data_IF_232057449365
#
_entry.id   IF_232057449365
#
_cell.length_a   1.000
_cell.length_b   1.000
_cell.length_c   1.000
_cell.angle_alpha   90.00
_cell.angle_beta   90.00
_cell.angle_gamma   90.00
#
_symmetry.space_group_name_H-M   'P 1'
#
loop_
_entity.id
_entity.type
_entity.pdbx_description
1 polymer ?
#
# COMPACT_ATOMS: atom_id res chain seq x y z
N UNK A 1 -17.75 2.07 4.13
CA UNK A 1 -16.42 2.65 4.66
C UNK A 1 -15.66 3.03 3.16
N UNK A 2 -14.36 3.47 3.80
CA UNK A 2 -13.85 3.67 2.28
C UNK A 2 -12.30 2.49 2.43
N UNK A 3 -12.10 1.82 1.02
CA UNK A 3 -10.57 0.73 0.79
C UNK A 3 -10.21 1.91 0.01
N UNK A 4 -9.19 2.11 0.30
CA UNK A 4 -7.60 2.78 -0.24
C UNK A 4 -6.67 1.53 -0.81
N UNK A 5 -6.94 1.33 -1.83
CA UNK A 5 -6.13 0.27 -2.28
C UNK A 5 -4.64 0.98 -3.31
N UNK A 6 -3.67 -0.02 -2.51
CA UNK A 6 -2.04 0.21 -3.52
C UNK A 6 -2.22 -0.96 -4.22
N UNK A 7 -2.30 -1.23 -5.89
CA UNK A 7 -1.42 -1.81 -6.33
C UNK A 7 -0.13 -1.75 -6.53
N UNK A 8 0.90 -2.49 -6.08
CA UNK A 8 2.04 -2.46 -6.33
C UNK A 8 2.91 -3.55 -7.25
N UNK A 9 3.68 -3.51 -8.51
CA UNK A 9 4.40 -4.54 -9.24
C UNK A 9 5.85 -4.17 -9.26
N UNK A 10 7.12 -5.13 -8.99
CA UNK A 10 7.97 -5.14 -8.18
C UNK A 10 8.67 -5.84 -9.53
N UNK A 11 9.88 -5.35 -9.47
CA UNK A 11 11.12 -6.58 -10.15
C UNK A 11 11.41 -7.54 -9.08
N UNK A 12 11.36 -9.12 -9.88
CA UNK A 12 11.45 -10.19 -8.85
C UNK A 12 12.29 -9.99 -7.94
N UNK A 13 13.39 -9.26 -8.34
CA UNK A 13 14.80 -9.37 -7.01
C UNK A 13 14.54 -8.63 -5.89
N UNK A 14 13.29 -7.66 -5.98
CA UNK A 14 13.25 -7.04 -4.76
C UNK A 14 12.03 -7.65 -3.92
N UNK A 15 11.34 -8.33 -4.68
CA UNK A 15 10.09 -8.54 -4.15
C UNK A 15 10.12 -9.78 -2.27
N UNK A 16 11.00 -10.06 -2.31
CA UNK A 16 11.21 -10.90 -0.70
C UNK A 16 11.40 -9.64 0.18
N UNK A 17 12.43 -9.01 -0.12
CA UNK A 17 12.86 -7.51 1.12
C UNK A 17 11.89 -6.66 1.41
N UNK A 18 11.46 -6.36 -0.51
CA UNK A 18 9.73 -5.41 -0.10
C UNK A 18 8.94 -5.97 0.63
N UNK A 19 8.56 -7.34 0.31
CA UNK A 19 7.62 -7.98 0.86
C UNK A 19 7.71 -8.35 2.46
N UNK A 20 9.08 -8.36 2.73
CA UNK A 20 9.44 -8.66 4.53
C UNK A 20 8.99 -6.91 5.04
N UNK A 21 9.64 -5.84 4.40
CA UNK A 21 9.65 -4.46 4.64
C UNK A 21 8.28 -3.88 4.92
N UNK A 22 7.46 -4.24 4.14
CA UNK A 22 5.51 -3.83 4.12
C UNK A 22 5.18 -4.51 5.21
N UNK A 23 5.05 -5.91 5.04
CA UNK A 23 4.45 -6.99 6.79
C UNK A 23 5.38 -6.13 7.97
N UNK A 24 6.90 -6.04 7.91
CA UNK A 24 7.56 -5.72 9.12
C UNK A 24 7.29 -4.13 9.86
N UNK A 25 7.24 -3.63 9.12
CA UNK A 25 7.39 -2.18 9.07
C UNK A 25 6.33 -0.91 8.29
N UNK A 26 6.12 -0.89 7.35
CA UNK A 26 5.69 0.56 6.44
C UNK A 26 3.65 -0.29 6.67
N UNK A 27 3.10 -1.35 6.53
CA UNK A 27 1.90 -1.58 6.95
C UNK A 27 1.71 -1.26 8.55
N UNK A 28 2.08 -0.86 8.88
CA UNK A 28 2.11 -0.78 10.57
C UNK A 28 1.92 0.78 10.74
N UNK A 29 3.32 1.60 10.08
CA UNK A 29 3.43 3.06 10.33
C UNK A 29 1.99 3.13 9.50
N UNK A 30 1.53 2.90 8.56
CA UNK A 30 -0.08 3.50 7.89
C UNK A 30 -1.04 3.08 8.64
N UNK A 31 -1.03 2.32 9.65
CA UNK A 31 -2.51 1.80 10.40
C UNK A 31 -1.57 2.44 11.64
N UNK A 32 -0.46 2.96 12.44
CA UNK A 32 -0.33 3.70 13.16
C UNK A 32 -0.68 5.12 12.88
N UNK A 33 -0.91 5.61 11.84
CA UNK A 33 -1.42 7.15 12.12
C UNK A 33 -3.02 7.37 12.74
N UNK A 34 -3.70 6.52 12.54
CA UNK A 34 -4.99 6.25 13.21
C UNK A 34 -5.91 6.39 11.77
N UNK A 35 -5.26 6.70 10.78
CA UNK A 35 -6.90 6.85 10.01
C UNK A 35 -6.85 5.75 9.17
N UNK A 36 -6.68 4.46 9.56
CA UNK A 36 -7.36 3.14 8.96
C UNK A 36 -7.12 2.56 10.24
N UNK A 37 -8.36 1.25 10.31
CA UNK A 37 -8.84 0.40 11.34
C UNK A 37 -8.39 -0.46 10.69
N UNK A 38 -8.00 -1.19 9.66
CA UNK A 38 -7.27 -2.25 9.34
C UNK A 38 -6.68 -2.40 8.28
N UNK A 39 -5.79 -3.03 8.18
CA UNK A 39 -4.89 -3.14 6.99
C UNK A 39 -4.79 -4.36 6.19
N UNK A 40 -4.87 -5.11 4.70
CA UNK A 40 -4.73 -6.45 4.03
C UNK A 40 -3.69 -6.37 3.17
N UNK A 41 -2.19 -7.24 3.02
CA UNK A 41 -1.58 -7.33 1.70
C UNK A 41 -2.34 -8.51 1.32
N UNK A 42 -2.16 -7.99 -0.14
CA UNK A 42 -2.38 -9.18 -0.67
C UNK A 42 -1.47 -9.97 -1.77
N UNK A 43 -1.50 -10.86 -2.53
CA UNK A 43 -0.71 -11.49 -3.64
C UNK A 43 -1.25 -11.73 -5.14
N UNK A 44 -1.58 -10.92 -6.06
CA UNK A 44 -1.75 -10.93 -7.60
C UNK A 44 -1.19 -12.78 -8.03
N UNK A 45 -2.35 -13.31 -8.13
CA UNK A 45 -1.82 -14.97 -8.68
C UNK A 45 -2.05 -14.81 -9.77
N UNK A 46 -2.47 -14.10 -10.69
CA UNK A 46 -2.94 -14.23 -12.08
C UNK A 46 -2.36 -13.16 -13.31
N UNK A 47 -0.61 -13.04 -12.58
CA UNK A 47 0.13 -12.50 -13.25
C UNK A 47 0.36 -12.94 -14.54
N UNK A 48 0.32 -11.43 -15.61
CA UNK A 48 0.04 -11.89 -17.39
C UNK A 48 1.88 -12.23 -17.70
N UNK A 49 2.92 -11.19 -16.53
CA UNK A 49 4.04 -11.41 -16.92
C UNK A 49 4.55 -11.88 -15.89
N UNK A 50 6.41 -12.06 -16.22
CA UNK A 50 7.60 -12.51 -15.09
C UNK A 50 7.30 -11.31 -13.93
N UNK A 51 6.87 -10.86 -13.61
CA UNK A 51 6.38 -9.41 -12.39
C UNK A 51 6.17 -10.24 -10.93
N UNK A 52 6.14 -9.61 -10.13
CA UNK A 52 5.85 -9.95 -9.07
C UNK A 52 4.34 -8.56 -8.70
N UNK A 53 3.37 -8.71 -8.52
CA UNK A 53 2.26 -7.41 -8.09
C UNK A 53 1.80 -8.31 -6.68
N UNK A 54 1.57 -6.94 -6.03
CA UNK A 54 0.47 -7.05 -4.27
C UNK A 54 -0.15 -6.12 -4.41
N UNK A 55 -1.41 -6.20 -3.51
CA UNK A 55 -2.65 -5.31 -3.65
C UNK A 55 -2.86 -5.16 -1.90
N UNK A 56 -2.04 -3.75 -1.48
CA UNK A 56 -2.02 -3.13 0.01
C UNK A 56 -3.65 -2.46 0.40
N UNK A 57 -4.16 -3.14 1.17
CA UNK A 57 -5.29 -2.37 1.16
C UNK A 57 -5.61 -2.19 3.00
N UNK A 58 -5.98 -0.72 2.68
CA UNK A 58 -6.48 0.13 4.13
C UNK A 58 -7.73 0.69 4.07
N UNK A 59 -8.47 0.42 5.29
CA UNK A 59 -9.93 0.83 5.53
C UNK A 59 -9.72 1.72 6.62
N UNK A 60 -10.58 2.81 5.68
CA UNK A 60 -10.68 3.85 6.49
C UNK A 60 -12.25 4.18 7.02
N UNK A 61 -12.52 4.85 7.58
CA UNK A 61 -14.39 4.95 8.25
C UNK A 61 -14.74 5.85 7.43
N UNK A 62 -13.52 6.65 6.70
CA UNK A 62 -14.97 8.52 6.11
C UNK A 62 -13.77 8.67 5.13
N UNK A 63 -13.80 9.23 3.99
CA UNK A 63 -13.20 10.03 3.23
C UNK A 63 -12.41 11.38 3.89
N UNK A 64 -12.97 11.64 4.94
CA UNK A 64 -12.02 12.66 5.66
C UNK A 64 -10.46 12.42 6.29
N UNK A 65 -10.67 10.90 7.02
CA UNK A 65 -9.92 10.62 7.32
C UNK A 65 -8.97 10.33 6.35
N UNK A 66 -9.12 9.58 5.19
CA UNK A 66 -8.57 8.93 3.98
C UNK A 66 -7.63 10.78 3.44
N UNK A 67 -8.43 11.30 3.37
CA UNK A 67 -7.82 12.72 2.59
C UNK A 67 -6.80 13.34 4.12
N UNK A 68 -6.77 13.32 5.44
CA UNK A 68 -5.97 13.51 6.14
C UNK A 68 -4.47 12.64 6.33
N UNK A 69 -4.70 11.32 5.99
CA UNK A 69 -4.04 10.36 5.72
C UNK A 69 -2.99 10.66 4.16
N UNK A 70 -3.66 11.24 3.35
CA UNK A 70 -2.75 11.33 2.14
C UNK A 70 -2.10 13.18 2.30
N UNK A 71 -3.16 14.08 2.98
CA UNK A 71 -1.75 14.95 3.29
C UNK A 71 -0.99 15.29 4.10
N UNK A 72 -0.73 14.48 5.12
CA UNK A 72 -0.10 14.68 6.20
C UNK A 72 0.66 13.54 6.67
N UNK A 73 0.22 12.69 6.18
CA UNK A 73 1.19 11.26 6.18
C UNK A 73 1.47 10.67 4.84
N UNK A 74 0.84 10.43 4.04
CA UNK A 74 1.05 9.64 3.08
C UNK A 74 2.94 10.41 2.62
N UNK A 75 2.68 11.30 2.35
CA UNK A 75 4.43 12.16 1.79
C UNK A 75 5.49 11.58 2.26
N UNK A 76 5.64 11.72 3.30
CA UNK A 76 6.98 11.01 4.26
C UNK A 76 6.75 9.43 3.99
N UNK A 77 5.77 8.79 4.10
CA UNK A 77 5.55 6.91 4.07
C UNK A 77 5.72 7.11 2.47
N UNK A 78 5.78 7.54 1.63
CA UNK A 78 6.23 7.41 0.20
C UNK A 78 7.58 7.22 -0.54
N UNK A 79 8.25 8.80 0.62
CA UNK A 79 9.85 8.75 0.05
C UNK A 79 10.16 7.76 1.12
N UNK A 80 9.85 7.20 2.24
CA UNK A 80 11.02 6.21 2.77
C UNK A 80 11.03 4.91 2.00
N UNK A 81 9.65 4.48 1.26
CA UNK A 81 10.00 3.05 0.52
C UNK A 81 10.66 3.53 -0.69
N UNK A 82 10.59 4.75 -1.34
CA UNK A 82 11.25 5.38 -2.38
C UNK A 82 12.84 4.66 -1.94
N UNK A 83 13.37 5.69 -0.92
CA UNK A 83 14.28 5.31 -0.68
C UNK A 83 14.87 3.88 -0.38
N UNK A 84 14.69 3.21 -0.50
CA UNK A 84 14.80 1.90 -0.21
C UNK A 84 14.55 1.14 -1.74
N UNK A 85 13.35 1.99 -2.24
CA UNK A 85 13.29 0.80 -3.58
C UNK A 85 12.77 1.44 -4.72
N UNK A 86 13.50 2.54 -5.03
CA UNK A 86 13.23 3.43 -6.25
C UNK A 86 13.56 2.73 -7.57
N UNK A 87 12.76 2.70 -8.25
CA UNK A 87 13.23 2.71 -9.59
C UNK A 87 12.81 0.76 -9.95
N UNK A 88 12.56 0.16 -8.65
CA UNK A 88 12.43 -1.02 -9.08
C UNK A 88 10.80 -1.49 -8.82
N UNK A 89 9.77 -0.75 -8.57
CA UNK A 89 8.70 -1.24 -8.34
C UNK A 89 7.81 0.26 -8.70
N UNK A 90 6.49 -0.15 -9.06
CA UNK A 90 5.57 0.93 -9.65
C UNK A 90 3.96 0.70 -8.73
N UNK A 91 4.21 2.02 -8.59
CA UNK A 91 2.31 1.78 -7.64
C UNK A 91 1.04 2.40 -8.10
N UNK A 92 0.28 2.33 -8.19
CA UNK A 92 -1.50 3.13 -9.08
C UNK A 92 -2.29 2.58 -8.18
N UNK A 93 -3.05 3.39 -7.08
CA UNK A 93 -3.65 3.87 -6.11
C UNK A 93 -5.59 3.56 -6.70
N UNK A 94 -6.36 3.51 -6.05
CA UNK A 94 -7.54 3.17 -6.11
C UNK A 94 -8.29 3.81 -5.22
N UNK A 95 -9.56 4.31 -4.95
CA UNK A 95 -10.53 4.67 -3.84
C UNK A 95 -11.96 3.98 -3.82
N UNK A 96 -12.39 3.32 -3.44
CA UNK A 96 -13.08 1.79 -3.11
C UNK A 96 -14.58 2.87 -2.43
N UNK A 97 -15.32 2.59 -2.34
CA UNK A 97 -16.31 2.66 -1.16
C UNK A 97 -16.64 0.70 -1.21
N UNK A 98 -16.62 0.35 0.13
CA UNK A 98 -17.11 -0.91 0.94
C UNK A 98 -18.93 -0.98 0.67
N UNK A 99 -19.07 -1.69 0.06
CA UNK A 99 -21.03 -2.14 -0.16
C UNK A 99 -21.22 -3.09 0.13
N UNK A 100 -22.17 -2.98 1.49
CA UNK A 100 -22.60 -4.09 1.74
C UNK A 100 -24.36 -3.84 1.97
#
# INVERSE_FOLDING_TARGET
MILYNVTTSLEPRIAEEWLAYMLGHHMAEVVGTGCFIKSTLLRLLNEEDDGITYAAQYFAVSLEQLEAYQEHFAPALREEMDQKFKGNYVSFRTVLEVVE
#
